data_IF_235241223034
#
_entry.id   IF_235241223034
#
_cell.length_a   1.000
_cell.length_b   1.000
_cell.length_c   1.000
_cell.angle_alpha   90.00
_cell.angle_beta   90.00
_cell.angle_gamma   90.00
#
_symmetry.space_group_name_H-M   'P 1'
#
loop_
_entity.id
_entity.type
_entity.pdbx_description
1 polymer ?
#
# COMPACT_ATOMS: atom_id res chain seq x y z
N UNK A 1 -9.57 5.04 7.06
CA UNK A 1 -8.03 4.53 7.97
C UNK A 1 -7.32 5.55 8.87
N UNK A 2 -7.16 5.15 9.90
CA UNK A 2 -5.90 6.08 11.12
C UNK A 2 -5.59 6.50 10.48
N UNK A 3 -4.53 8.04 10.93
CA UNK A 3 -3.65 8.65 10.49
C UNK A 3 -2.45 7.67 10.78
N UNK A 4 -2.26 7.31 11.30
CA UNK A 4 -0.79 6.30 12.18
C UNK A 4 -0.68 5.40 10.57
N UNK A 5 -2.11 4.63 10.11
CA UNK A 5 -2.09 3.97 9.49
C UNK A 5 -1.61 4.03 8.22
N UNK A 6 -2.01 5.48 8.00
CA UNK A 6 -1.99 6.02 6.41
C UNK A 6 -0.34 6.59 6.21
N UNK A 7 0.18 6.93 7.31
CA UNK A 7 1.64 7.15 7.07
C UNK A 7 2.35 5.59 6.56
N UNK A 8 2.18 5.06 7.29
CA UNK A 8 2.69 3.46 6.75
C UNK A 8 2.16 2.46 6.07
N UNK A 9 0.86 2.40 5.59
CA UNK A 9 0.78 2.26 4.31
C UNK A 9 1.08 3.15 2.71
N UNK A 10 0.82 2.57 1.56
CA UNK A 10 1.08 2.71 0.68
C UNK A 10 -0.43 3.55 0.05
N UNK A 11 -1.06 4.70 -0.38
CA UNK A 11 -1.58 5.24 -1.10
C UNK A 11 -1.46 4.68 -2.29
N UNK A 12 -2.76 3.97 -3.07
CA UNK A 12 -2.35 3.20 -4.35
C UNK A 12 -3.87 3.95 -5.32
N UNK A 13 -4.80 4.45 -4.90
CA UNK A 13 -5.59 5.20 -5.97
C UNK A 13 -6.63 6.16 -5.26
N UNK A 14 -7.04 6.88 -6.03
CA UNK A 14 -8.72 7.96 -5.85
C UNK A 14 -9.76 7.31 -6.33
N UNK A 15 -10.72 6.79 -5.95
CA UNK A 15 -11.83 6.32 -6.75
C UNK A 15 -13.22 6.61 -5.81
N UNK A 16 -13.94 6.33 -6.81
CA UNK A 16 -15.24 6.34 -6.76
C UNK A 16 -15.81 4.46 -6.86
N UNK A 17 -17.13 4.71 -5.89
CA UNK A 17 -17.74 3.24 -5.50
C UNK A 17 -19.03 2.95 -6.08
N UNK A 18 -19.84 1.62 -6.82
CA UNK A 18 -21.17 1.93 -6.99
C UNK A 18 -22.11 2.05 -5.84
N UNK A 19 -22.61 3.62 -6.03
CA UNK A 19 -23.50 4.15 -5.34
C UNK A 19 -23.11 4.70 -4.39
N UNK A 20 -21.71 5.76 -4.66
CA UNK A 20 -21.21 6.63 -3.53
C UNK A 20 -20.34 7.20 -5.16
N UNK A 21 -20.52 8.73 -5.07
CA UNK A 21 -19.87 9.63 -5.61
C UNK A 21 -18.70 10.38 -4.96
N UNK A 22 -18.72 10.02 -3.58
CA UNK A 22 -17.39 10.51 -2.85
C UNK A 22 -16.01 9.73 -3.22
N UNK A 23 -15.35 10.34 -3.84
CA UNK A 23 -13.60 10.18 -4.17
C UNK A 23 -13.41 9.16 -2.39
N UNK A 24 -12.84 7.51 -2.60
CA UNK A 24 -12.39 7.10 -1.50
C UNK A 24 -10.62 7.24 -1.98
N UNK A 25 -9.70 7.11 -1.01
CA UNK A 25 -8.57 6.60 -1.31
C UNK A 25 -8.51 5.16 -1.01
N UNK A 26 -7.55 4.38 -1.24
CA UNK A 26 -7.01 2.89 -1.79
C UNK A 26 -6.04 3.22 -1.14
N UNK A 27 -5.56 2.31 -0.27
CA UNK A 27 -4.29 2.06 0.85
C UNK A 27 -3.81 0.37 0.47
N UNK A 28 -2.96 0.08 0.55
CA UNK A 28 -2.16 -1.36 0.83
C UNK A 28 -1.06 -1.22 1.31
N UNK A 29 -1.10 -2.33 2.09
CA UNK A 29 0.27 -3.20 2.65
C UNK A 29 0.76 -3.96 1.53
N UNK A 30 2.21 -4.31 1.43
CA UNK A 30 3.08 -4.65 0.13
C UNK A 30 3.58 -6.03 1.05
N UNK A 31 3.37 -7.22 0.96
CA UNK A 31 3.44 -8.56 1.17
C UNK A 31 3.94 -9.20 0.15
N UNK A 32 5.02 -10.77 0.68
CA UNK A 32 5.13 -11.27 -0.31
C UNK A 32 4.22 -12.67 -0.24
N UNK A 33 3.98 -13.12 -0.84
CA UNK A 33 3.51 -14.66 -1.28
C UNK A 33 3.96 -15.65 -0.21
N UNK A 34 5.08 -15.60 0.03
CA UNK A 34 6.28 -16.16 0.62
C UNK A 34 6.67 -15.86 2.29
N UNK A 35 6.02 -14.57 2.40
CA UNK A 35 6.95 -13.94 3.16
C UNK A 35 6.27 -14.66 4.71
N UNK A 36 7.71 -15.40 5.59
CA UNK A 36 6.99 -15.95 7.30
C UNK A 36 7.07 -14.93 8.40
N UNK A 37 6.12 -14.73 8.67
CA UNK A 37 6.00 -14.17 10.02
C UNK A 37 6.54 -15.26 10.90
N UNK A 38 7.15 -14.58 12.52
CA UNK A 38 7.21 -15.01 13.52
C UNK A 38 5.84 -15.90 13.74
N UNK A 39 6.71 -16.92 14.50
CA UNK A 39 5.54 -17.96 15.00
C UNK A 39 5.22 -16.86 16.89
N UNK A 40 3.87 -16.39 16.95
CA UNK A 40 3.67 -16.61 18.08
C UNK A 40 3.85 -17.55 19.35
N UNK A 41 4.58 -17.08 20.40
CA UNK A 41 5.27 -18.16 21.40
C UNK A 41 4.65 -16.69 22.87
N UNK A 42 4.60 -18.17 23.63
CA UNK A 42 4.50 -17.77 24.76
C UNK A 42 5.71 -16.92 25.21
N UNK A 43 5.88 -16.21 26.30
CA UNK A 43 7.13 -16.07 26.90
C UNK A 43 7.90 -17.12 27.82
N UNK A 44 8.62 -16.99 27.49
CA UNK A 44 10.18 -18.66 28.12
C UNK A 44 9.05 -17.48 29.90
N UNK A 45 8.85 -19.40 30.32
CA UNK A 45 9.27 -19.29 31.78
C UNK A 45 7.56 -18.49 32.44
N UNK A 46 6.81 -18.43 30.87
CA UNK A 46 5.14 -17.84 31.48
C UNK A 46 4.24 -19.09 31.45
N UNK A 47 3.00 -18.61 33.14
CA UNK A 47 2.04 -20.24 33.03
C UNK A 47 1.32 -19.56 32.10
N UNK A 48 1.02 -18.77 31.59
CA UNK A 48 0.21 -17.77 30.49
C UNK A 48 0.03 -18.68 29.07
N UNK A 49 -1.32 -18.95 29.00
CA UNK A 49 -1.72 -19.57 27.56
C UNK A 49 -1.59 -18.28 26.65
N UNK A 50 -1.48 -18.89 25.54
CA UNK A 50 -0.96 -17.90 24.23
C UNK A 50 -2.45 -17.19 24.39
N UNK A 51 -3.28 -17.43 24.52
CA UNK A 51 -4.78 -16.51 24.36
C UNK A 51 -4.51 -15.54 25.44
N UNK A 52 -4.20 -15.86 26.43
CA UNK A 52 -4.49 -14.82 27.69
C UNK A 52 -3.60 -13.74 27.47
N UNK A 53 -1.97 -14.20 26.93
CA UNK A 53 -0.87 -13.37 26.23
C UNK A 53 -1.20 -12.26 25.13
N UNK A 54 -1.83 -12.95 24.47
CA UNK A 54 -2.58 -12.29 23.12
C UNK A 54 -3.90 -11.32 23.99
N UNK A 55 -4.40 -11.00 24.51
CA UNK A 55 -5.71 -10.40 25.16
C UNK A 55 -5.01 -9.26 25.91
N UNK A 56 -3.68 -9.56 26.52
CA UNK A 56 -3.25 -8.28 27.50
C UNK A 56 -2.49 -7.47 26.45
N UNK A 57 -1.55 -8.11 25.42
CA UNK A 57 -0.83 -7.17 24.28
C UNK A 57 -2.11 -6.09 23.47
N UNK A 58 -3.17 -7.15 22.85
CA UNK A 58 -4.15 -6.29 22.58
C UNK A 58 -4.96 -5.05 23.67
N UNK A 59 -5.00 -4.96 25.17
CA UNK A 59 -5.23 -4.51 26.05
C UNK A 59 -4.35 -3.30 25.69
N UNK A 60 -3.07 -2.94 25.71
CA UNK A 60 -2.10 -2.77 25.22
C UNK A 60 -1.86 -1.94 24.32
N UNK A 61 -2.82 -2.11 23.54
CA UNK A 61 -2.50 -1.90 21.99
C UNK A 61 -2.80 -0.16 21.89
N UNK A 62 -1.38 0.32 21.42
CA UNK A 62 -1.19 1.85 21.17
C UNK A 62 -0.57 2.13 19.81
N UNK A 63 -1.68 2.52 19.06
CA UNK A 63 -1.17 3.37 17.75
C UNK A 63 0.16 3.21 17.13
N UNK A 64 0.69 4.45 17.68
CA UNK A 64 1.72 5.00 17.34
C UNK A 64 2.94 4.07 17.36
N UNK A 65 3.00 3.49 18.63
CA UNK A 65 4.22 2.73 18.67
C UNK A 65 4.02 0.82 18.04
N UNK A 66 3.01 0.75 17.67
CA UNK A 66 2.58 -1.11 17.33
C UNK A 66 2.87 -0.75 15.71
N UNK A 67 2.81 0.48 15.49
CA UNK A 67 3.29 0.47 13.85
C UNK A 67 4.99 0.38 13.30
N UNK A 68 5.67 0.72 14.87
CA UNK A 68 7.27 0.75 14.69
C UNK A 68 7.70 -0.56 15.04
N UNK A 69 7.11 -1.33 16.07
CA UNK A 69 7.89 -2.57 16.85
C UNK A 69 7.44 -3.85 16.38
N UNK A 70 6.04 -3.65 16.52
CA UNK A 70 5.17 -5.41 16.05
C UNK A 70 6.21 -5.65 14.60
N UNK A 71 6.21 -6.56 14.87
CA UNK A 71 7.21 -7.69 14.04
C UNK A 71 6.62 -7.84 12.78
N UNK A 72 5.27 -8.36 13.03
CA UNK A 72 4.82 -8.45 11.75
C UNK A 72 4.62 -7.61 10.99
N UNK A 73 3.90 -6.17 11.32
CA UNK A 73 4.11 -4.82 11.01
C UNK A 73 5.23 -4.44 10.23
N UNK A 74 6.17 -4.53 10.93
CA UNK A 74 7.48 -4.14 10.10
C UNK A 74 7.52 -5.13 8.74
N UNK A 75 7.33 -6.61 9.30
CA UNK A 75 7.89 -7.34 8.14
C UNK A 75 7.05 -7.17 7.33
N UNK A 76 6.25 -7.19 7.03
CA UNK A 76 4.80 -6.98 6.21
C UNK A 76 5.10 -5.39 5.36
N UNK A 77 6.37 -4.57 5.74
CA UNK A 77 7.04 -3.12 4.41
C UNK A 77 8.27 -3.35 4.24
N UNK A 78 8.86 -4.79 4.59
CA UNK A 78 10.35 -4.58 4.16
C UNK A 78 10.78 -4.73 2.35
N UNK A 79 9.76 -4.95 1.70
CA UNK A 79 10.00 -4.62 0.11
C UNK A 79 9.55 -3.33 -0.24
N UNK A 80 8.92 -2.15 0.21
CA UNK A 80 8.51 -1.19 0.04
C UNK A 80 9.57 -0.12 1.17
N UNK A 81 10.97 0.03 0.15
CA UNK A 81 12.38 0.43 0.41
C UNK A 81 11.63 2.51 0.36
N UNK A 82 12.28 3.10 1.26
CA UNK A 82 11.40 4.38 1.76
C UNK A 82 11.81 4.76 0.15
N UNK A 83 13.20 4.80 -0.74
CA UNK A 83 13.61 4.79 -1.97
C UNK A 83 11.69 4.68 -2.69
N UNK A 84 12.06 3.55 -3.11
CA UNK A 84 10.47 3.04 -3.67
C UNK A 84 9.34 4.12 -3.31
N UNK A 85 9.46 4.03 -1.99
CA UNK A 85 8.07 4.61 -1.47
C UNK A 85 7.76 5.94 -2.57
N UNK A 86 9.18 6.66 -2.33
CA UNK A 86 9.25 7.99 -2.89
C UNK A 86 8.59 8.17 -4.17
N UNK A 87 9.09 7.44 -5.15
CA UNK A 87 9.28 7.32 -6.36
C UNK A 87 8.16 6.94 -6.80
N UNK A 88 7.10 5.75 -6.01
CA UNK A 88 5.67 5.39 -5.88
C UNK A 88 5.11 6.74 -6.22
N UNK A 89 5.09 7.57 -4.19
CA UNK A 89 4.29 8.59 -4.25
C UNK A 89 4.29 9.14 -4.66
N UNK A 90 5.76 9.80 -5.64
CA UNK A 90 5.29 10.89 -6.88
C UNK A 90 4.54 10.58 -8.54
N UNK A 91 4.78 9.13 -8.54
CA UNK A 91 4.41 8.72 -9.93
C UNK A 91 2.64 8.56 -9.31
N UNK A 92 1.94 8.18 -8.61
CA UNK A 92 0.80 8.36 -7.60
C UNK A 92 0.16 10.23 -7.90
N UNK A 93 1.04 11.11 -7.04
CA UNK A 93 0.77 12.44 -7.29
C UNK A 93 0.16 12.78 -8.45
N UNK A 94 1.18 12.55 -9.67
CA UNK A 94 0.99 12.60 -11.04
C UNK A 94 0.06 12.27 -11.66
N UNK A 95 -0.54 11.27 -11.52
CA UNK A 95 -1.47 10.47 -12.04
C UNK A 95 -2.70 11.36 -11.72
N UNK A 96 -2.82 11.18 -10.28
CA UNK A 96 -4.04 12.17 -9.91
C UNK A 96 -4.05 13.48 -10.05
N UNK A 97 -3.10 14.26 -10.24
CA UNK A 97 -3.05 15.29 -10.68
C UNK A 97 -3.21 15.70 -11.96
N UNK A 98 -3.23 14.73 -13.22
CA UNK A 98 -3.32 15.07 -14.45
C UNK A 98 -2.37 14.51 -15.33
N UNK A 99 -0.88 14.59 -14.78
CA UNK A 99 0.17 14.82 -15.15
C UNK A 99 0.69 13.35 -15.92
N UNK A 100 -0.06 12.92 -16.35
CA UNK A 100 0.10 10.90 -17.33
C UNK A 100 1.44 10.93 -17.65
N UNK A 101 2.13 11.68 -18.58
CA UNK A 101 3.35 11.85 -19.18
C UNK A 101 4.46 11.46 -17.65
N UNK A 102 4.30 12.29 -16.71
CA UNK A 102 5.31 12.12 -16.07
C UNK A 102 4.98 10.98 -14.87
N UNK A 103 3.98 10.86 -14.65
CA UNK A 103 2.95 9.74 -13.71
C UNK A 103 3.64 8.45 -14.47
N UNK A 104 3.74 8.07 -15.71
CA UNK A 104 4.10 7.20 -16.82
C UNK A 104 5.19 6.81 -16.26
N UNK A 105 6.39 7.61 -16.49
CA UNK A 105 7.74 7.60 -16.95
C UNK A 105 8.26 6.64 -14.90
N UNK A 106 7.53 7.87 -14.17
CA UNK A 106 7.91 7.32 -12.55
C UNK A 106 7.24 6.31 -11.96
N UNK A 107 5.88 6.19 -12.61
CA UNK A 107 5.32 4.49 -12.27
C UNK A 107 6.28 3.67 -12.91
N UNK A 108 6.37 3.42 -14.44
CA UNK A 108 7.47 2.26 -14.57
C UNK A 108 9.31 2.49 -13.81
N UNK A 109 9.41 3.35 -13.51
CA UNK A 109 10.58 3.42 -12.64
C UNK A 109 10.02 2.42 -10.89
N UNK A 110 9.04 3.01 -10.60
CA UNK A 110 8.53 2.29 -9.46
C UNK A 110 8.16 0.99 -9.40
N UNK A 111 8.18 0.55 -10.83
CA UNK A 111 7.90 -1.33 -11.13
C UNK A 111 9.46 -2.28 -11.18
N UNK A 112 9.69 -0.86 -11.89
CA UNK A 112 11.43 -1.46 -11.67
C UNK A 112 12.55 -1.73 -10.55
N UNK A 113 12.49 -0.87 -9.96
CA UNK A 113 12.54 -0.91 -8.37
C UNK A 113 11.89 -2.11 -7.31
N UNK A 114 10.63 -2.36 -7.69
CA UNK A 114 9.58 -3.57 -6.77
C UNK A 114 10.56 -4.58 -7.69
N UNK A 115 10.67 -4.96 -8.92
CA UNK A 115 11.60 -6.03 -8.83
C UNK A 115 13.24 -5.74 -8.67
N UNK A 116 13.78 -5.20 -8.09
CA UNK A 116 15.17 -4.74 -7.91
C UNK A 116 15.05 -5.67 -6.15
N UNK A 117 14.01 -5.06 -5.81
CA UNK A 117 13.78 -4.98 -4.53
C UNK A 117 13.48 -6.55 -3.93
N UNK A 118 13.13 -7.78 -4.70
CA UNK A 118 13.04 -8.75 -4.89
C UNK A 118 11.49 -9.74 -5.38
N UNK A 119 10.71 -8.43 -5.48
CA UNK A 119 9.20 -9.12 -5.95
C UNK A 119 9.09 -8.79 -7.39
N UNK A 120 9.90 -10.35 -8.24
CA UNK A 120 9.90 -10.47 -9.53
C UNK A 120 8.79 -10.22 -10.50
N UNK A 121 7.72 -10.06 -9.74
CA UNK A 121 6.69 -9.75 -10.36
C UNK A 121 6.08 -8.40 -10.74
N UNK A 122 7.21 -7.66 -9.94
CA UNK A 122 7.26 -5.84 -10.00
C UNK A 122 5.97 -5.48 -8.92
N UNK A 123 5.68 -3.93 -9.35
CA UNK A 123 4.48 -3.58 -8.37
C UNK A 123 3.21 -3.80 -9.16
N UNK A 124 2.57 -4.52 -8.75
CA UNK A 124 1.14 -4.50 -8.88
C UNK A 124 0.35 -3.28 -9.12
N UNK A 125 0.00 -2.56 -8.07
CA UNK A 125 -0.04 -1.20 -7.91
C UNK A 125 0.33 -0.30 -9.06
N UNK A 126 1.51 -0.43 -9.18
CA UNK A 126 2.35 0.66 -10.63
C UNK A 126 1.61 0.17 -11.78
N UNK A 127 1.42 -0.95 -12.26
CA UNK A 127 1.29 -1.33 -13.00
C UNK A 127 -0.37 -1.57 -13.55
N UNK A 128 -1.30 -1.29 -12.38
CA UNK A 128 -2.68 -0.86 -12.58
C UNK A 128 -2.86 0.27 -12.88
N UNK A 129 -2.60 1.28 -12.62
CA UNK A 129 -2.40 2.51 -12.98
C UNK A 129 -1.98 2.52 -14.77
N UNK A 130 -0.76 1.89 -14.41
CA UNK A 130 -0.27 2.30 -16.20
C UNK A 130 -1.23 1.49 -17.22
N UNK A 131 -1.94 0.38 -16.94
CA UNK A 131 -2.97 0.38 -17.59
C UNK A 131 -3.95 0.74 -17.83
N UNK A 132 -4.23 1.54 -17.25
CA UNK A 132 -5.83 2.22 -16.58
C UNK A 132 -5.50 3.63 -17.45
N UNK A 133 -4.11 4.63 -17.55
CA UNK A 133 -3.40 5.07 -18.70
C UNK A 133 -3.73 4.65 -19.77
N UNK A 134 -2.87 3.43 -20.20
CA UNK A 134 -1.99 3.30 -21.43
C UNK A 134 -3.97 2.31 -21.86
N UNK A 135 -4.98 2.14 -21.63
CA UNK A 135 -6.28 1.70 -21.86
C UNK A 135 -6.41 3.40 -23.09
N UNK A 136 -6.33 4.66 -22.44
CA UNK A 136 -6.89 5.63 -22.78
C UNK A 136 -6.16 6.85 -23.73
N UNK A 137 -5.16 5.96 -24.34
CA UNK A 137 -3.72 6.38 -25.15
C UNK A 137 -3.02 7.03 -24.31
N UNK A 138 -2.65 7.19 -23.32
CA UNK A 138 -2.19 8.08 -21.99
C UNK A 138 -2.60 9.46 -22.04
N UNK A 139 -3.92 9.67 -22.35
CA UNK A 139 -4.24 11.26 -22.82
C UNK A 139 -5.27 10.99 -20.95
N UNK A 140 -4.89 11.88 -20.31
CA UNK A 140 -6.03 12.57 -19.10
C UNK A 140 -6.98 12.97 -19.65
N UNK A 141 -8.91 12.23 -19.39
CA UNK A 141 -9.79 12.79 -19.65
C UNK A 141 -9.77 14.72 -19.33
N UNK A 142 -10.90 15.00 -19.99
CA UNK A 142 -11.06 16.33 -20.11
C UNK A 142 -11.13 16.78 -18.50
N UNK A 143 -12.46 15.44 -17.95
CA UNK A 143 -13.06 15.65 -17.29
C UNK A 143 -12.10 15.24 -15.83
N UNK A 144 -10.91 15.33 -15.94
CA UNK A 144 -10.26 14.01 -14.73
C UNK A 144 -10.29 15.00 -13.38
N UNK A 145 -11.28 14.62 -12.92
CA UNK A 145 -10.75 14.93 -11.36
C UNK A 145 -9.62 14.35 -10.46
N UNK A 146 -8.61 14.04 -10.85
CA UNK A 146 -8.00 12.90 -9.80
C UNK A 146 -8.62 11.60 -9.17
N UNK A 147 -9.78 11.25 -9.56
CA UNK A 147 -9.78 9.95 -9.50
C UNK A 147 -10.52 9.37 -10.47
N UNK A 148 -10.85 7.80 -10.50
CA UNK A 148 -11.33 6.85 -11.30
C UNK A 148 -12.64 6.13 -11.00
N UNK A 149 -13.95 6.52 -11.48
CA UNK A 149 -15.11 5.25 -11.07
C UNK A 149 -14.40 3.59 -11.41
N UNK A 150 -14.56 2.89 -10.35
CA UNK A 150 -14.81 1.39 -9.76
C UNK A 150 -16.22 0.69 -10.12
N UNK A 151 -16.20 0.83 -11.42
CA UNK A 151 -18.13 0.01 -11.81
C UNK A 151 -18.06 -1.15 -12.11
N UNK A 152 -17.22 -1.83 -11.64
CA UNK A 152 -17.11 -3.26 -12.19
C UNK A 152 -16.69 -4.17 -11.06
N UNK A 153 -16.73 -5.65 -10.79
CA UNK A 153 -16.36 -6.44 -9.88
C UNK A 153 -15.14 -7.23 -10.04
#
# INVERSE_FOLDING_TARGET
MSNDAQEHCRKIDMVTVKGSAVPMPIYTYDTFQDQTFPELQTPKFSDLSLQEVLAQVADEYESHTTWKVDEDLVQLRRLATPEFRSVFREGVDCYLGGNWNKARTTLEKADEMMKSNGNRNGDGPSRTILRYMKARGWQVPEDWKGYRPLTSK
#
